data_IF_188834001443
#
_entry.id   IF_188834001443
#
_cell.length_a   1.000
_cell.length_b   1.000
_cell.length_c   1.000
_cell.angle_alpha   90.00
_cell.angle_beta   90.00
_cell.angle_gamma   90.00
#
_symmetry.space_group_name_H-M   'P 1'
#
loop_
_entity.id
_entity.type
_entity.pdbx_description
1 polymer ?
#
# COMPACT_ATOMS: atom_id res chain seq x y z
N UNK A 1 19.03 5.06 11.31
CA UNK A 1 17.85 3.90 10.98
C UNK A 1 18.29 2.50 10.50
N UNK A 2 17.85 1.88 11.03
CA UNK A 2 19.04 0.46 11.30
C UNK A 2 19.08 -0.25 9.41
N UNK A 3 19.82 -1.02 8.66
CA UNK A 3 19.99 -1.34 7.91
C UNK A 3 18.93 -2.40 7.33
N UNK A 4 18.82 -3.11 8.19
CA UNK A 4 17.35 -4.14 7.75
C UNK A 4 16.15 -2.91 7.15
N UNK A 5 15.78 -2.30 7.83
CA UNK A 5 14.48 -1.86 7.48
C UNK A 5 14.99 -0.65 6.11
N UNK A 6 16.51 -0.37 6.17
CA UNK A 6 16.64 0.34 4.81
C UNK A 6 16.75 -0.64 3.61
N UNK A 7 17.05 -1.84 3.94
CA UNK A 7 17.16 -2.71 2.67
C UNK A 7 15.55 -3.17 2.49
N UNK A 8 14.94 -3.57 3.59
CA UNK A 8 13.22 -3.68 3.09
C UNK A 8 12.91 -2.60 1.78
N UNK A 9 13.24 -1.07 2.43
CA UNK A 9 12.35 0.05 1.89
C UNK A 9 13.29 -0.21 0.29
N UNK A 10 14.64 -0.27 0.47
CA UNK A 10 15.29 -0.52 -1.00
C UNK A 10 14.55 -1.40 -2.50
N UNK A 11 14.35 -2.52 -1.55
CA UNK A 11 13.51 -3.55 -2.36
C UNK A 11 12.30 -3.64 -2.37
N UNK A 12 11.26 -2.02 -2.10
CA UNK A 12 10.46 -2.49 -2.50
C UNK A 12 9.99 -1.23 -4.01
N UNK A 13 9.00 -1.92 -4.66
CA UNK A 13 8.66 -1.22 -6.16
C UNK A 13 7.16 -0.54 -6.34
N UNK A 14 7.28 0.20 -7.25
CA UNK A 14 5.83 1.14 -7.43
C UNK A 14 4.58 0.42 -7.07
N UNK A 15 4.05 -0.34 -6.83
CA UNK A 15 3.11 -0.95 -6.15
C UNK A 15 2.91 -1.37 -5.00
N UNK A 16 3.92 -1.40 -3.99
CA UNK A 16 4.21 -1.47 -2.81
C UNK A 16 3.98 0.10 -2.31
N UNK A 17 4.88 0.60 -3.08
CA UNK A 17 5.06 1.81 -2.61
C UNK A 17 2.90 2.69 -2.57
N UNK A 18 2.67 2.36 -3.78
CA UNK A 18 1.16 2.58 -3.46
C UNK A 18 -0.01 2.61 -2.87
N UNK A 19 -0.05 0.93 -2.36
CA UNK A 19 -0.27 0.55 -1.77
C UNK A 19 -0.20 1.30 -0.51
N UNK A 20 0.26 1.53 0.08
CA UNK A 20 1.04 2.51 1.29
C UNK A 20 0.81 3.67 1.36
N UNK A 21 0.61 4.34 -0.13
CA UNK A 21 0.34 5.65 -0.49
C UNK A 21 -1.71 5.65 -0.06
N UNK A 22 -1.87 4.74 -0.99
CA UNK A 22 -3.39 4.78 -0.83
C UNK A 22 -3.80 4.64 0.11
N UNK A 23 -3.53 3.36 1.06
CA UNK A 23 -3.53 3.18 2.45
C UNK A 23 -3.63 4.22 3.81
N UNK A 24 -2.60 5.46 3.89
CA UNK A 24 -2.31 6.25 4.16
C UNK A 24 -3.45 7.54 3.90
N UNK A 25 -3.66 7.73 2.72
CA UNK A 25 -4.51 8.48 2.51
C UNK A 25 -5.67 8.27 2.72
N UNK A 26 -6.53 6.83 2.99
CA UNK A 26 -7.62 6.83 3.52
C UNK A 26 -7.79 6.83 4.68
N UNK A 27 -6.17 6.76 5.80
CA UNK A 27 -6.62 6.78 7.13
C UNK A 27 -6.91 8.27 7.44
N UNK A 28 -6.11 9.20 6.40
CA UNK A 28 -5.87 10.85 6.82
C UNK A 28 -7.80 11.33 6.37
N UNK A 29 -8.18 10.38 5.27
CA UNK A 29 -9.49 11.21 4.91
C UNK A 29 -10.75 10.18 5.70
N UNK A 30 -10.42 9.53 6.90
CA UNK A 30 -10.87 8.85 7.74
C UNK A 30 -11.86 7.66 7.14
N UNK A 31 -11.25 7.42 6.27
CA UNK A 31 -12.61 6.20 5.65
C UNK A 31 -11.41 5.06 4.98
N UNK A 32 -12.57 4.02 4.89
CA UNK A 32 -11.94 2.42 4.62
C UNK A 32 -11.37 2.23 3.45
N UNK A 33 -10.37 1.48 3.23
CA UNK A 33 -9.46 1.10 1.74
C UNK A 33 -9.43 -0.58 1.32
N UNK A 34 -10.23 -0.87 1.23
CA UNK A 34 -10.14 -2.67 1.38
C UNK A 34 -9.56 -3.01 -0.18
N UNK A 35 -9.31 -3.73 -0.24
CA UNK A 35 -8.14 -4.97 -1.30
C UNK A 35 -8.83 -4.78 -2.37
N UNK A 36 -10.69 -5.05 -2.74
CA UNK A 36 -11.00 -4.94 -3.96
C UNK A 36 -10.95 -3.31 -4.49
N UNK A 37 -10.97 -2.55 -3.44
CA UNK A 37 -10.40 -0.62 -4.07
C UNK A 37 -8.85 -1.23 -4.22
N UNK A 38 -8.05 -1.67 -3.77
CA UNK A 38 -6.10 -1.87 -4.21
C UNK A 38 -6.49 -2.44 -5.50
N UNK A 39 -7.29 -3.42 -5.54
CA UNK A 39 -6.77 -3.85 -6.85
C UNK A 39 -7.35 -3.15 -8.15
N UNK A 40 -8.90 -2.86 -8.24
CA UNK A 40 -9.41 -1.85 -8.71
C UNK A 40 -8.33 -0.43 -8.97
N UNK A 41 -7.80 -0.34 -8.02
CA UNK A 41 -6.55 1.28 -8.26
C UNK A 41 -5.44 0.67 -9.11
N UNK A 42 -4.91 -0.28 -8.72
CA UNK A 42 -3.62 -1.00 -9.55
C UNK A 42 -4.10 -1.23 -10.75
N UNK A 43 -5.01 -1.97 -11.30
CA UNK A 43 -5.79 -2.02 -12.65
C UNK A 43 -5.91 -1.20 -13.16
N UNK A 44 -6.36 0.37 -12.95
CA UNK A 44 -6.77 1.20 -13.49
C UNK A 44 -5.77 2.08 -14.09
N UNK A 45 -4.13 1.81 -12.74
CA UNK A 45 -3.30 3.02 -13.18
C UNK A 45 -2.46 1.57 -13.93
N UNK A 46 -2.56 0.53 -14.13
CA UNK A 46 -1.54 -0.34 -15.20
C UNK A 46 -0.63 -0.98 -14.76
N UNK A 47 -0.76 -1.20 -13.18
CA UNK A 47 0.31 -1.38 -12.17
C UNK A 47 0.52 -2.93 -12.17
N UNK A 48 -0.50 -3.49 -12.16
CA UNK A 48 -0.80 -5.36 -12.25
C UNK A 48 -1.69 -5.61 -13.34
N UNK A 49 -1.93 -6.76 -13.76
CA UNK A 49 -2.90 -7.15 -14.81
C UNK A 49 -3.69 -8.21 -13.44
N UNK A 50 -3.35 -9.00 -12.95
CA UNK A 50 -3.98 -9.29 -12.32
C UNK A 50 -4.26 -9.52 -10.67
N UNK A 51 -4.93 -10.32 -10.22
CA UNK A 51 -5.43 -10.28 -8.92
C UNK A 51 -3.90 -10.80 -8.11
N UNK A 52 -3.76 -12.35 -8.99
CA UNK A 52 -2.67 -12.99 -8.20
C UNK A 52 -1.44 -11.81 -7.88
N UNK A 53 -1.09 -10.96 -9.04
CA UNK A 53 -0.02 -10.55 -8.76
C UNK A 53 -0.37 -9.22 -7.40
N UNK A 54 -1.29 -8.64 -7.66
CA UNK A 54 -1.60 -7.44 -6.50
C UNK A 54 -1.47 -8.63 -5.25
N UNK A 55 -2.16 -9.44 -5.13
CA UNK A 55 -2.32 -10.13 -3.78
C UNK A 55 -0.97 -10.74 -3.10
N UNK A 56 0.50 -10.86 -4.15
CA UNK A 56 1.72 -11.34 -3.99
C UNK A 56 2.56 -9.65 -3.26
N UNK A 57 1.77 -8.78 -3.90
CA UNK A 57 1.87 -7.51 -3.26
C UNK A 57 1.84 -7.20 -1.99
N UNK A 58 0.46 -7.78 -1.68
CA UNK A 58 0.36 -7.03 -0.34
C UNK A 58 0.28 -8.19 1.02
N UNK A 59 0.77 -9.45 0.08
CA UNK A 59 0.90 -10.59 1.24
C UNK A 59 2.47 -10.49 1.53
N UNK A 60 3.73 -9.72 0.96
CA UNK A 60 4.93 -9.13 1.24
C UNK A 60 4.64 -8.12 2.19
N UNK A 61 4.13 -6.85 1.95
CA UNK A 61 3.83 -6.02 2.59
C UNK A 61 3.25 -6.44 4.25
N UNK A 62 2.24 -7.62 4.30
CA UNK A 62 1.85 -8.16 5.75
C UNK A 62 2.63 -8.69 6.20
N UNK A 63 3.83 -9.53 5.19
CA UNK A 63 5.14 -9.80 5.85
C UNK A 63 5.76 -9.27 6.80
N UNK A 64 6.54 -7.91 5.98
CA UNK A 64 7.30 -7.19 6.55
C UNK A 64 6.66 -5.91 7.65
N UNK A 65 5.58 -6.38 8.09
CA UNK A 65 4.77 -5.56 8.70
C UNK A 65 4.03 -4.32 8.45
N UNK A 66 4.51 -4.06 7.15
CA UNK A 66 4.10 -2.75 6.88
C UNK A 66 2.48 -2.67 6.45
N UNK A 67 2.02 -3.65 6.87
CA UNK A 67 0.02 -3.10 6.20
C UNK A 67 -0.24 -4.62 7.14
N UNK A 68 -1.41 -3.90 7.73
CA UNK A 68 -2.41 -5.28 8.16
C UNK A 68 -3.70 -5.36 7.92
N UNK A 69 -3.97 -6.69 7.48
CA UNK A 69 -5.25 -6.57 6.79
C UNK A 69 -6.52 -7.36 7.83
N UNK A 70 -7.47 -6.83 7.93
CA UNK A 70 -8.39 -7.32 8.67
C UNK A 70 -9.94 -7.46 8.21
N UNK A 71 -10.40 -8.63 8.39
CA UNK A 71 -11.51 -8.84 8.33
C UNK A 71 -12.86 -8.34 8.96
N UNK A 72 -13.15 -7.36 8.12
CA UNK A 72 -14.53 -6.26 8.72
C UNK A 72 -15.88 -6.83 8.19
N UNK A 73 -16.83 -7.30 8.43
CA UNK A 73 -18.02 -7.84 7.95
C UNK A 73 -17.64 -8.58 6.09
N UNK A 74 -18.25 -8.11 5.40
CA UNK A 74 -17.67 -8.31 4.03
C UNK A 74 -16.48 -8.12 3.68
N UNK A 75 -15.98 -7.58 3.71
CA UNK A 75 -14.95 -6.75 3.68
C UNK A 75 -13.30 -6.89 3.29
N UNK A 76 -12.56 -7.49 3.51
CA UNK A 76 -11.22 -7.02 3.66
C UNK A 76 -10.71 -5.70 3.97
N UNK A 77 -10.53 -4.75 4.92
CA UNK A 77 -9.72 -3.46 5.09
C UNK A 77 -8.36 -3.68 5.31
N UNK A 78 -7.63 -2.75 4.78
CA UNK A 78 -5.90 -2.08 4.74
C UNK A 78 -5.95 -1.49 5.91
N UNK A 79 -4.90 -1.78 6.96
CA UNK A 79 -4.38 -0.78 7.57
C UNK A 79 -3.06 -0.08 7.46
N UNK A 80 -2.45 0.67 7.52
CA UNK A 80 -0.93 1.10 7.62
C UNK A 80 -0.52 1.23 9.07
N UNK A 81 0.52 0.35 9.18
CA UNK A 81 1.22 0.09 10.50
C UNK A 81 1.95 1.16 10.81
N UNK A 82 2.72 1.71 12.21
CA UNK A 82 3.21 2.86 12.45
C UNK A 82 4.54 2.14 11.22
N UNK A 83 5.22 1.18 11.62
CA UNK A 83 5.95 0.81 10.21
C UNK A 83 6.03 1.36 8.85
N UNK A 84 4.99 0.64 8.77
CA UNK A 84 4.55 0.71 7.04
C UNK A 84 4.63 2.20 7.15
N UNK A 85 3.68 3.39 7.88
CA UNK A 85 4.00 4.58 8.05
C UNK A 85 5.33 5.38 7.66
N UNK A 86 6.32 4.39 8.54
CA UNK A 86 7.83 5.20 8.40
C UNK A 86 8.02 4.48 6.85
N UNK A 87 7.88 3.45 6.87
CA UNK A 87 8.35 3.02 5.23
C UNK A 87 8.10 4.02 4.14
N UNK A 88 6.79 4.04 4.09
CA UNK A 88 5.87 5.11 2.92
C UNK A 88 6.76 6.83 3.22
N UNK A 89 7.29 7.17 4.39
CA UNK A 89 7.87 8.85 4.46
C UNK A 89 9.10 8.37 4.40
N UNK A 90 10.18 7.54 4.38
CA UNK A 90 11.47 7.45 3.61
C UNK A 90 11.09 7.72 2.11
N UNK A 91 10.42 6.55 1.59
CA UNK A 91 10.20 6.40 0.21
C UNK A 91 9.21 8.04 -0.55
N UNK A 92 8.88 8.95 0.01
CA UNK A 92 8.36 10.35 -0.16
C UNK A 92 9.57 11.15 -0.60
N UNK A 93 10.54 10.92 0.86
CA UNK A 93 11.55 11.56 0.73
C UNK A 93 12.50 11.44 0.24
N UNK A 94 12.85 10.04 -0.49
CA UNK A 94 13.63 9.79 -1.46
C UNK A 94 13.36 10.01 -3.08
N UNK A 95 12.30 10.40 -2.92
CA UNK A 95 11.18 10.46 -4.53
C UNK A 95 11.42 9.47 -5.19
N UNK A 96 11.65 8.18 -4.64
CA UNK A 96 11.49 7.33 -5.45
C UNK A 96 11.00 6.69 -6.45
N UNK A 97 9.15 6.91 -5.97
CA UNK A 97 7.99 6.80 -7.23
C UNK A 97 7.36 7.89 -7.25
N UNK A 98 6.66 7.79 -8.34
CA UNK A 98 5.79 9.25 -8.01
C UNK A 98 4.03 9.24 -7.81
N UNK A 99 3.52 9.39 -7.03
CA UNK A 99 2.39 8.95 -6.39
C UNK A 99 1.22 9.19 -7.16
N UNK A 100 0.26 8.54 -7.33
CA UNK A 100 -1.38 8.43 -8.10
C UNK A 100 -2.35 8.23 -7.08
N UNK A 101 -3.38 9.12 -7.79
CA UNK A 101 -4.70 9.19 -7.36
C UNK A 101 -5.15 7.52 -6.92
N UNK A 102 -5.74 7.19 -5.83
CA UNK A 102 -7.05 6.55 -5.45
C UNK A 102 -7.65 6.73 -6.40
N UNK A 103 -8.11 5.77 -7.58
CA UNK A 103 -9.63 5.98 -8.51
C UNK A 103 -10.86 5.88 -6.85
N UNK A 104 -10.79 5.15 -6.11
CA UNK A 104 -11.42 4.32 -5.13
C UNK A 104 -12.10 5.63 -3.85
N UNK A 105 -10.87 6.49 -4.09
CA UNK A 105 -10.95 7.26 -2.65
C UNK A 105 -11.36 8.58 -3.36
N UNK A 106 -11.38 8.62 -5.22
CA UNK A 106 -12.02 10.14 -5.18
C UNK A 106 -13.43 10.36 -6.06
N UNK A 107 -13.97 9.32 -4.95
CA UNK A 107 -15.63 8.77 -5.58
C UNK A 107 -15.97 9.83 -4.62
#
# INVERSE_FOLDING_TARGET
MDELFQEQINNLEEPHFLILYWGATAEDRKTNYNITNCFDDLKFHRITRTKQTATAVLDALQKLRFIDIRDEGNRKNIYITPYGAKALESLVLQQTFTPKKSFALEV
#
